data_IF_095892854001
#
_entry.id   IF_095892854001
#
_cell.length_a   1.000
_cell.length_b   1.000
_cell.length_c   1.000
_cell.angle_alpha   90.00
_cell.angle_beta   90.00
_cell.angle_gamma   90.00
#
_symmetry.space_group_name_H-M   'P 1'
#
loop_
_entity.id
_entity.type
_entity.pdbx_description
1 polymer ?
#
# COMPACT_ATOMS: atom_id res chain seq x y z
N UNK A 1 14.69 -6.59 6.59
CA UNK A 1 13.82 -5.65 5.69
C UNK A 1 14.64 -4.17 6.96
N UNK A 2 14.84 -3.35 6.37
CA UNK A 2 15.08 -1.80 7.00
C UNK A 2 14.29 -1.14 7.62
N UNK A 3 15.29 -0.69 8.46
CA UNK A 3 14.11 0.65 9.96
C UNK A 3 13.05 1.35 9.25
N UNK A 4 13.14 1.73 8.32
CA UNK A 4 11.97 2.37 7.13
C UNK A 4 10.95 1.53 7.55
N UNK A 5 11.16 0.62 6.32
CA UNK A 5 10.31 -0.15 6.54
C UNK A 5 9.05 -1.05 7.48
N UNK A 6 10.14 -1.72 8.41
CA UNK A 6 9.64 -1.95 9.64
C UNK A 6 8.76 -1.32 10.51
N UNK A 7 8.95 0.34 10.52
CA UNK A 7 8.23 1.07 10.80
C UNK A 7 6.86 1.40 10.03
N UNK A 8 6.82 1.09 8.62
CA UNK A 8 5.62 1.51 7.79
C UNK A 8 5.38 -0.09 7.80
N UNK A 9 5.20 -1.32 8.22
CA UNK A 9 4.62 -2.62 8.25
C UNK A 9 4.47 -2.51 9.65
N UNK A 10 4.51 -2.10 10.78
CA UNK A 10 4.01 -1.74 12.30
C UNK A 10 2.74 -0.90 12.27
N UNK A 11 3.07 0.20 11.54
CA UNK A 11 2.09 0.87 10.99
C UNK A 11 1.15 0.86 10.51
N UNK A 12 1.24 -0.25 9.62
CA UNK A 12 -0.01 -0.16 8.71
C UNK A 12 -0.55 -1.57 8.89
N UNK A 13 0.30 -2.39 9.72
CA UNK A 13 -0.66 -3.33 10.30
C UNK A 13 -1.39 -2.93 11.64
N UNK A 14 -0.86 -1.58 12.33
CA UNK A 14 -1.81 -1.29 13.28
C UNK A 14 -3.09 -0.47 12.69
N UNK A 15 -3.23 0.06 11.92
CA UNK A 15 -4.55 0.37 10.93
C UNK A 15 -5.37 -0.64 10.44
N UNK A 16 -4.64 -1.41 10.14
CA UNK A 16 -5.37 -2.56 9.68
C UNK A 16 -6.17 -3.46 10.94
N UNK A 17 -6.00 -3.36 12.11
CA UNK A 17 -6.50 -3.69 12.64
C UNK A 17 -7.22 -2.74 13.96
N UNK A 18 -6.95 -1.56 13.70
CA UNK A 18 -7.74 -0.28 13.90
C UNK A 18 -9.21 0.35 12.97
N UNK A 19 -8.99 -0.90 11.88
CA UNK A 19 -10.38 -0.83 10.71
C UNK A 19 -10.85 -1.77 10.64
N UNK A 20 -10.49 -2.75 11.01
CA UNK A 20 -10.86 -4.28 11.12
C UNK A 20 -10.78 -4.89 10.06
N UNK A 21 -9.86 -4.63 9.26
CA UNK A 21 -9.69 -4.53 7.50
C UNK A 21 -8.10 -5.16 7.23
N UNK A 22 -7.85 -6.31 6.39
CA UNK A 22 -6.50 -7.00 6.50
C UNK A 22 -6.44 -6.50 4.67
N UNK A 23 -7.32 -5.79 4.26
CA UNK A 23 -6.90 -5.42 2.55
C UNK A 23 -6.58 -4.12 2.67
N UNK A 24 -5.82 -3.54 1.82
CA UNK A 24 -5.26 -1.66 1.48
C UNK A 24 -5.09 -1.92 -0.13
N UNK A 25 -5.55 -1.06 -0.53
CA UNK A 25 -5.31 -0.26 -1.74
C UNK A 25 -3.51 0.53 -1.81
N UNK A 26 -2.61 0.10 -2.63
CA UNK A 26 -1.80 1.28 -3.01
C UNK A 26 -1.84 2.19 -4.54
N UNK A 27 -2.08 2.88 -4.06
CA UNK A 27 -2.60 4.45 -5.65
C UNK A 27 -1.40 4.55 -6.06
N UNK A 28 -0.92 5.05 -6.90
CA UNK A 28 0.02 5.98 -7.56
C UNK A 28 -0.35 6.55 -8.70
N UNK A 29 -0.20 7.78 -8.35
CA UNK A 29 -0.88 9.20 -9.54
C UNK A 29 0.52 9.66 -10.33
N UNK A 30 0.56 9.74 -11.38
CA UNK A 30 1.36 9.86 -12.67
C UNK A 30 1.05 11.55 -13.06
N UNK A 31 1.79 12.50 -13.28
CA UNK A 31 1.12 13.25 -13.68
C UNK A 31 2.27 14.18 -14.43
N UNK A 32 2.63 13.22 -16.03
CA UNK A 32 3.38 13.73 -17.07
C UNK A 32 5.04 12.97 -16.50
N UNK A 33 5.59 14.10 -16.43
CA UNK A 33 6.99 13.39 -16.11
C UNK A 33 7.36 13.91 -14.38
N UNK A 34 6.09 14.11 -13.49
CA UNK A 34 6.26 13.88 -11.91
C UNK A 34 5.33 12.52 -11.54
N UNK A 35 6.09 12.48 -10.52
CA UNK A 35 5.81 11.30 -9.77
C UNK A 35 5.09 11.76 -8.70
N UNK A 36 3.62 11.92 -8.70
CA UNK A 36 2.91 12.01 -7.00
C UNK A 36 3.08 11.47 -6.03
N UNK A 37 2.87 11.54 -4.77
CA UNK A 37 2.91 10.74 -3.79
C UNK A 37 2.30 9.25 -3.90
N UNK A 38 2.42 8.49 -3.39
CA UNK A 38 1.93 7.15 -3.28
C UNK A 38 0.63 7.58 -2.40
N UNK A 39 -0.64 6.69 -2.02
CA UNK A 39 -1.45 7.13 -1.43
C UNK A 39 -1.83 5.61 -0.63
N UNK A 40 -2.07 5.50 0.43
CA UNK A 40 -2.47 3.95 0.97
C UNK A 40 -4.20 4.41 1.35
N UNK A 41 -4.91 3.12 1.17
CA UNK A 41 -6.25 3.42 1.41
C UNK A 41 -6.36 2.04 2.39
N UNK A 42 -7.01 2.21 3.32
CA UNK A 42 -7.21 1.03 4.40
C UNK A 42 -8.94 1.64 4.00
N UNK A 43 -9.91 0.34 4.51
CA UNK A 43 -11.73 0.64 4.73
C UNK A 43 -12.00 2.06 4.05
N UNK A 44 -11.41 2.42 2.56
CA UNK A 44 -11.97 3.71 1.72
C UNK A 44 -11.81 5.08 2.13
N UNK A 45 -10.50 4.85 3.18
CA UNK A 45 -9.83 6.14 3.83
C UNK A 45 -8.37 6.23 3.59
N UNK A 46 -8.51 6.95 3.05
CA UNK A 46 -6.70 7.63 3.04
C UNK A 46 -6.05 7.54 3.98
N UNK A 47 -5.37 7.18 4.31
CA UNK A 47 -4.09 6.86 5.49
C UNK A 47 -2.76 7.65 5.16
N UNK A 48 -2.53 8.21 6.40
CA UNK A 48 -1.01 8.97 6.57
C UNK A 48 -0.01 8.24 7.46
N UNK A 49 0.80 7.68 6.84
CA UNK A 49 2.08 6.56 7.08
C UNK A 49 3.51 7.99 7.64
N UNK A 50 4.49 7.77 8.83
CA UNK A 50 4.96 8.65 9.12
C UNK A 50 5.93 8.51 8.20
N UNK A 51 6.23 7.27 7.46
CA UNK A 51 7.13 7.28 6.49
C UNK A 51 6.55 7.52 4.72
N UNK A 52 7.14 8.76 4.46
CA UNK A 52 7.18 9.55 3.34
C UNK A 52 7.28 8.87 2.12
N UNK A 53 7.93 7.83 1.83
CA UNK A 53 8.96 6.84 0.81
C UNK A 53 8.76 5.62 1.26
N UNK A 54 7.25 5.00 0.34
CA UNK A 54 6.96 3.53 0.19
C UNK A 54 7.16 3.51 -0.96
N UNK A 55 7.74 2.62 -2.03
CA UNK A 55 7.96 2.66 -3.49
C UNK A 55 7.46 1.28 -3.46
N UNK A 56 7.27 0.67 -4.74
CA UNK A 56 7.01 -0.47 -5.46
C UNK A 56 7.31 -1.44 -5.31
N UNK A 57 8.70 -1.26 -5.08
CA UNK A 57 9.78 -2.01 -4.44
C UNK A 57 9.51 -2.99 -3.40
N UNK A 58 9.53 -1.69 -2.36
CA UNK A 58 9.61 -2.19 -0.78
C UNK A 58 8.43 -2.81 -1.02
N UNK A 59 6.84 -3.00 -1.23
CA UNK A 59 5.76 -3.98 -1.22
C UNK A 59 6.13 -5.67 -1.96
N UNK A 60 7.27 -5.39 -3.08
CA UNK A 60 7.95 -6.33 -3.31
C UNK A 60 8.63 -7.23 -2.46
N UNK A 61 9.30 -6.57 -1.60
CA UNK A 61 10.09 -7.04 -0.60
C UNK A 61 9.29 -7.14 0.88
N UNK A 62 7.81 -7.12 1.51
CA UNK A 62 6.83 -7.57 2.22
C UNK A 62 6.20 -8.83 1.39
N UNK A 63 5.74 -8.66 -0.13
CA UNK A 63 5.80 -9.92 -0.32
C UNK A 63 6.51 -10.68 -0.71
N UNK A 64 7.84 -11.00 -0.45
CA UNK A 64 8.50 -11.95 -0.97
C UNK A 64 8.75 -12.45 0.69
N UNK A 65 8.97 -11.63 1.74
CA UNK A 65 9.10 -12.00 3.16
C UNK A 65 7.91 -12.29 3.66
N UNK A 66 6.25 -12.71 2.66
CA UNK A 66 5.26 -13.46 3.48
C UNK A 66 4.56 -12.40 4.30
N UNK A 67 4.78 -10.83 3.93
CA UNK A 67 4.08 -10.22 4.84
C UNK A 67 2.74 -9.81 4.68
N UNK A 68 2.40 -10.00 2.75
CA UNK A 68 1.49 -9.44 2.37
C UNK A 68 1.07 -10.15 0.88
N UNK A 69 0.30 -10.35 0.56
CA UNK A 69 0.25 -10.81 -1.31
C UNK A 69 -0.73 -9.45 -1.80
N UNK A 70 -0.41 -9.65 -3.26
CA UNK A 70 -1.22 -9.32 -4.19
C UNK A 70 -2.24 -9.91 -4.30
N UNK A 71 -3.34 -9.21 -4.59
CA UNK A 71 -4.98 -9.57 -4.95
C UNK A 71 -4.93 -9.40 -5.86
N UNK A 72 -5.22 -8.41 -6.62
CA UNK A 72 -5.71 -7.86 -8.44
C UNK A 72 -5.05 -6.58 -8.46
N UNK A 73 -4.91 -5.80 -10.00
CA UNK A 73 -4.98 -4.57 -10.26
C UNK A 73 -6.04 -4.49 -10.54
N UNK A 74 -6.81 -2.80 -10.08
CA UNK A 74 -7.91 -2.22 -10.54
C UNK A 74 -7.50 -0.96 -11.55
N UNK A 75 -7.81 -1.29 -12.85
CA UNK A 75 -7.95 -0.37 -13.56
C UNK A 75 -8.45 0.71 -13.38
N UNK A 76 -8.60 1.99 -13.45
CA UNK A 76 -9.34 3.35 -13.53
C UNK A 76 -10.18 3.29 -14.46
N UNK A 77 -11.26 3.41 -14.84
CA UNK A 77 -12.23 3.74 -15.79
C UNK A 77 -12.34 5.00 -16.43
N UNK A 78 -11.42 6.11 -15.31
CA UNK A 78 -11.60 7.50 -16.42
C UNK A 78 -10.53 8.31 -16.03
N UNK A 79 -9.23 7.75 -15.49
CA UNK A 79 -7.91 8.11 -15.06
C UNK A 79 -6.52 7.47 -15.59
N UNK A 80 -6.35 7.40 -16.77
CA UNK A 80 -5.23 6.37 -17.62
C UNK A 80 -4.02 7.07 -17.17
N UNK A 81 -3.84 7.80 -15.86
CA UNK A 81 -2.72 8.09 -15.30
C UNK A 81 -2.83 7.80 -13.66
N UNK A 82 -3.24 6.57 -13.56
CA UNK A 82 -2.89 6.24 -11.85
C UNK A 82 -3.61 4.93 -12.02
N UNK A 83 -2.37 4.26 -11.47
CA UNK A 83 -1.92 2.75 -11.00
C UNK A 83 -2.56 2.65 -9.80
N UNK A 84 -4.05 1.37 -9.20
CA UNK A 84 -4.51 0.97 -8.04
C UNK A 84 -3.78 -0.52 -8.35
N UNK A 85 -3.66 -0.46 -6.83
CA UNK A 85 -3.09 -2.28 -6.56
C UNK A 85 -3.48 -2.82 -4.71
N UNK A 86 -4.45 -3.31 -5.25
CA UNK A 86 -4.95 -4.00 -3.96
C UNK A 86 -3.90 -5.18 -3.39
N UNK A 87 -3.75 -5.49 -2.19
CA UNK A 87 -2.89 -6.27 -1.16
C UNK A 87 -3.52 -6.53 -0.24
N UNK A 88 -3.13 -7.53 0.70
CA UNK A 88 -3.62 -8.10 2.12
C UNK A 88 -2.74 -8.73 2.40
N UNK A 89 -2.81 -8.44 3.92
CA UNK A 89 -1.88 -9.31 4.89
C UNK A 89 -2.12 -10.42 5.32
N UNK A 90 -0.98 -11.27 5.25
CA UNK A 90 -0.66 -13.00 5.32
C UNK A 90 -0.63 -12.66 6.70
N UNK A 91 -1.41 -14.19 7.13
CA UNK A 91 -1.39 -13.97 8.77
C UNK A 91 -2.41 -13.64 10.02
N UNK A 92 -3.28 -12.56 9.16
CA UNK A 92 -4.66 -12.34 9.79
C UNK A 92 -5.68 -13.44 9.59
N UNK A 93 -5.79 -14.97 9.87
CA UNK A 93 -6.84 -15.78 9.20
C UNK A 93 -6.77 -16.22 10.84
#
# INVERSE_FOLDING_TARGET
MDKRLNLFWHELLTQCEKHDKYEFLFKIEYWGILWMPWFIYIADESLKFSTNEISDDDLKILIKNGYIEFIEEIVPTDTMDLEIRKYRIKNHN
#
